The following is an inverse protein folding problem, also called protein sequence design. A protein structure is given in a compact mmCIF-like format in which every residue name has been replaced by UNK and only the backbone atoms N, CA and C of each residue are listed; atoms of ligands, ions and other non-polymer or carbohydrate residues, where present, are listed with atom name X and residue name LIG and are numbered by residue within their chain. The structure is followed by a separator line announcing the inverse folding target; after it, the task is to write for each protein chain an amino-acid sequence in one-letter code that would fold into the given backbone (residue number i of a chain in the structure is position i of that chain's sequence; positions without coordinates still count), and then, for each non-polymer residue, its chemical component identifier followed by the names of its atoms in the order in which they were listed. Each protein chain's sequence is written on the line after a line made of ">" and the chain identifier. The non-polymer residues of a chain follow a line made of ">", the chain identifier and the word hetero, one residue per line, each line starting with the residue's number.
data_IF_828923577347
#
_entry.id   IF_828923577347
#
_cell.length_a   1.000
_cell.length_b   1.000
_cell.length_c   1.000
_cell.angle_alpha   90.00
_cell.angle_beta   90.00
_cell.angle_gamma   90.00
#
_symmetry.space_group_name_H-M   'P 1'
#
loop_
_entity.id
_entity.type
_entity.pdbx_description
1 polymer ?
#
# COMPACT_ATOMS: atom_id res chain seq x y z
N UNK A 1 -15.48 -6.59 16.47
CA UNK A 1 -15.51 -8.47 15.84
C UNK A 1 -14.54 -8.62 14.89
N UNK A 2 -13.81 -9.40 15.12
CA UNK A 2 -11.83 -9.47 14.93
C UNK A 2 -12.24 -10.82 13.74
N UNK A 3 -12.03 -9.89 12.83
CA UNK A 3 -11.49 -10.94 11.58
C UNK A 3 -10.24 -11.42 11.37
N UNK A 4 -10.45 -13.02 12.15
CA UNK A 4 -9.00 -14.40 11.85
C UNK A 4 -8.56 -14.21 10.72
N UNK A 5 -9.12 -13.94 9.87
CA UNK A 5 -8.73 -14.20 8.68
C UNK A 5 -8.33 -13.30 7.94
N UNK A 6 -8.94 -12.17 7.97
CA UNK A 6 -8.13 -10.98 7.38
C UNK A 6 -6.73 -10.75 8.22
N UNK A 7 -6.74 -11.39 9.33
CA UNK A 7 -5.19 -11.03 9.71
C UNK A 7 -4.16 -12.02 9.28
N UNK A 8 -4.88 -13.34 8.66
CA UNK A 8 -3.91 -14.29 7.97
C UNK A 8 -3.35 -13.90 6.59
N UNK A 9 -4.72 -13.50 6.28
CA UNK A 9 -4.81 -12.82 4.91
C UNK A 9 -3.64 -11.46 4.86
N UNK A 10 -3.24 -10.44 5.78
CA UNK A 10 -2.21 -9.61 5.76
C UNK A 10 -0.83 -10.38 6.24
N UNK A 11 -0.85 -10.85 7.02
CA UNK A 11 0.43 -11.94 7.35
C UNK A 11 1.10 -12.91 6.31
N UNK A 12 0.14 -12.81 4.94
CA UNK A 12 0.99 -13.54 4.09
C UNK A 12 1.59 -12.40 2.91
N UNK A 13 1.79 -11.82 3.56
CA UNK A 13 2.49 -10.47 2.92
C UNK A 13 3.80 -10.18 3.16
N UNK A 14 4.63 -10.80 2.61
CA UNK A 14 6.58 -10.49 2.95
C UNK A 14 5.98 -9.08 3.71
N UNK A 15 7.02 -9.06 4.57
CA UNK A 15 7.35 -7.78 5.00
C UNK A 15 6.04 -7.05 5.80
N UNK A 16 4.93 -7.63 5.97
CA UNK A 16 3.91 -7.33 6.99
C UNK A 16 3.93 -8.42 8.58
N UNK A 17 4.59 -7.56 9.18
CA UNK A 17 4.63 -8.39 10.52
C UNK A 17 3.29 -8.25 11.58
N UNK A 18 2.90 -9.02 12.31
CA UNK A 18 1.80 -9.16 13.10
C UNK A 18 1.21 -7.32 13.55
N UNK A 19 2.05 -6.75 14.20
CA UNK A 19 2.21 -5.67 14.07
C UNK A 19 1.68 -4.64 12.98
N UNK A 20 2.22 -4.83 12.07
CA UNK A 20 1.82 -3.78 10.94
C UNK A 20 0.62 -4.56 10.78
N UNK A 21 0.17 -5.65 10.35
CA UNK A 21 -1.26 -6.68 10.19
C UNK A 21 -1.87 -5.75 10.86
N UNK A 22 -2.08 -5.72 12.63
CA UNK A 22 -3.21 -5.31 13.60
C UNK A 22 -3.17 -3.93 13.02
N UNK A 23 -2.23 -3.05 12.94
CA UNK A 23 -2.48 -1.57 12.96
C UNK A 23 -2.97 -1.47 11.42
N UNK A 24 -2.75 -2.23 10.40
CA UNK A 24 -3.43 -1.98 9.16
C UNK A 24 -5.26 -2.40 9.68
N UNK A 25 -5.42 -3.39 10.12
CA UNK A 25 -6.55 -3.88 10.11
C UNK A 25 -7.57 -3.25 11.14
N UNK A 26 -7.21 -2.19 12.35
CA UNK A 26 -7.91 -1.34 12.84
C UNK A 26 -7.68 -0.30 12.50
N UNK A 27 -7.43 0.13 11.93
CA UNK A 27 -7.22 1.52 10.91
C UNK A 27 -8.25 1.59 9.48
N UNK A 28 -8.16 0.02 9.17
CA UNK A 28 -9.14 -0.27 8.22
C UNK A 28 -10.60 -0.09 8.50
N UNK A 29 -10.71 -1.11 9.93
CA UNK A 29 -12.00 -1.73 10.26
C UNK A 29 -12.93 -2.24 9.53
N UNK A 30 -13.18 -1.81 8.09
CA UNK A 30 -14.16 -2.98 7.01
C UNK A 30 -13.42 -2.25 5.62
N UNK A 31 -12.83 -2.97 4.67
CA UNK A 31 -12.48 -2.68 3.77
C UNK A 31 -13.29 -2.24 2.46
N UNK A 32 -14.77 -2.71 3.21
CA UNK A 32 -15.77 -2.35 1.90
C UNK A 32 -16.29 -0.56 1.50
N UNK A 33 -15.93 -0.12 3.01
CA UNK A 33 -15.90 1.01 3.57
C UNK A 33 -15.22 2.16 2.22
N UNK A 34 -14.25 1.45 1.24
CA UNK A 34 -13.96 1.95 0.21
C UNK A 34 -14.02 1.34 -0.67
N UNK A 35 -15.25 1.88 -2.14
CA UNK A 35 -15.36 1.74 -3.05
C UNK A 35 -14.95 1.03 -4.06
N UNK A 36 -13.90 1.96 -4.05
CA UNK A 36 -12.51 2.15 -5.10
C UNK A 36 -11.40 1.81 -4.24
N UNK A 37 -10.34 1.64 -5.15
CA UNK A 37 -9.32 1.35 -4.70
C UNK A 37 -8.24 2.65 -4.38
N UNK A 38 -8.38 3.61 -5.32
CA UNK A 38 -8.22 5.05 -5.09
C UNK A 38 -8.29 5.97 -3.93
N UNK A 39 -9.68 5.48 -3.23
CA UNK A 39 -9.87 6.19 -2.00
C UNK A 39 -9.18 4.75 -0.99
N UNK A 40 -8.95 4.29 -1.06
CA UNK A 40 -8.14 3.52 0.01
C UNK A 40 -6.85 4.28 0.13
N UNK A 41 -5.61 4.29 -1.44
CA UNK A 41 -4.74 5.01 -1.57
C UNK A 41 -4.51 5.75 -1.05
N UNK A 42 -5.17 6.71 -1.48
CA UNK A 42 -5.86 8.52 -0.77
C UNK A 42 -5.66 8.31 0.64
N UNK A 43 -6.62 7.75 1.00
CA UNK A 43 -6.64 7.49 2.75
C UNK A 43 -5.30 7.16 3.45
N UNK A 44 -4.95 6.05 2.93
CA UNK A 44 -3.55 5.38 3.65
C UNK A 44 -2.26 6.43 3.52
N UNK A 45 -2.50 7.36 2.62
CA UNK A 45 -1.75 8.01 2.45
C UNK A 45 -0.45 7.51 1.28
N UNK A 46 -0.48 6.95 -0.13
CA UNK A 46 0.12 6.11 -0.73
C UNK A 46 -0.03 7.36 -1.49
N UNK A 47 -0.75 8.17 -1.94
CA UNK A 47 -0.75 8.83 -3.52
C UNK A 47 -0.71 10.37 -2.72
N UNK A 48 -0.26 11.06 -3.70
CA UNK A 48 0.08 12.56 -3.70
C UNK A 48 -1.12 13.45 -4.23
N UNK A 49 -2.02 13.86 -3.38
CA UNK A 49 -3.59 14.59 -3.73
C UNK A 49 -3.12 15.48 -4.84
N UNK A 50 -3.53 15.64 -5.68
CA UNK A 50 -4.18 16.71 -6.66
C UNK A 50 -4.66 17.99 -5.95
N UNK A 51 -4.43 19.19 -6.04
CA UNK A 51 -4.53 20.76 -5.63
C UNK A 51 -4.95 21.15 -7.06
N UNK A 52 -6.90 20.65 -6.82
CA UNK A 52 -7.74 21.18 -7.89
C UNK A 52 -8.39 22.97 -7.04
N UNK A 53 -9.12 23.50 -8.07
CA UNK A 53 -9.70 24.74 -8.07
C UNK A 53 -10.42 25.12 -8.97
N UNK A 54 -11.48 25.21 -8.71
CA UNK A 54 -12.34 25.81 -10.39
C UNK A 54 -12.05 25.18 -11.39
N UNK A 55 -12.00 23.59 -11.14
CA UNK A 55 -11.39 23.08 -12.79
C UNK A 55 -9.89 23.08 -13.53
N UNK A 56 -8.96 24.20 -12.38
CA UNK A 56 -7.65 23.93 -12.62
C UNK A 56 -6.89 23.27 -11.68
N UNK A 57 -5.55 22.55 -12.19
CA UNK A 57 -4.51 21.72 -11.69
C UNK A 57 -3.83 22.42 -11.02
N UNK A 58 -3.76 23.04 -9.76
CA UNK A 58 -2.41 23.51 -9.00
C UNK A 58 -0.87 22.88 -8.46
N UNK A 59 -1.08 21.88 -9.54
CA UNK A 59 0.25 20.84 -8.64
C UNK A 59 -0.53 19.98 -7.44
N UNK A 60 0.38 19.53 -6.18
CA UNK A 60 0.14 18.71 -4.94
C UNK A 60 0.19 19.41 -3.98
N UNK A 61 -1.32 19.04 -2.80
CA UNK A 61 -1.24 19.41 -1.74
C UNK A 61 -1.74 19.05 -0.57
N UNK A 62 -1.29 19.31 0.49
CA UNK A 62 -2.59 17.78 1.55
C UNK A 62 -1.92 16.65 1.80
N UNK A 63 -0.62 17.06 1.52
CA UNK A 63 0.80 15.47 2.31
C UNK A 63 0.68 15.04 3.73
N UNK A 64 -0.40 15.76 4.64
CA UNK A 64 -0.65 15.04 5.84
C UNK A 64 -2.01 14.56 6.10
N UNK A 65 -3.14 15.09 4.86
CA UNK A 65 -4.83 14.39 4.43
C UNK A 65 -4.42 12.38 4.38
N UNK A 66 -5.51 12.18 5.66
CA UNK A 66 -5.14 10.68 5.45
C UNK A 66 -4.73 10.30 6.75
N UNK A 67 -4.55 8.81 6.99
CA UNK A 67 -4.12 8.04 7.88
C UNK A 67 -2.83 8.01 7.86
N UNK A 68 -2.06 8.74 9.36
CA UNK A 68 -0.48 8.39 9.51
C UNK A 68 0.19 7.11 9.68
N UNK A 69 -0.98 6.31 10.36
CA UNK A 69 -0.68 5.05 10.72
C UNK A 69 -0.31 4.08 9.37
N UNK A 70 -1.16 4.45 8.72
CA UNK A 70 -1.52 3.22 7.79
C UNK A 70 -0.28 3.68 6.61
N UNK A 71 0.10 4.93 6.67
CA UNK A 71 1.47 5.47 5.84
C UNK A 71 2.74 4.80 6.42
N UNK A 72 3.03 4.70 7.61
CA UNK A 72 3.69 4.14 8.30
C UNK A 72 3.90 2.43 8.13
N UNK A 73 3.10 2.07 8.06
CA UNK A 73 2.53 0.47 8.30
C UNK A 73 2.93 0.13 6.98
N UNK A 74 2.52 0.86 6.16
CA UNK A 74 2.85 1.09 4.32
C UNK A 74 4.33 1.45 4.38
N UNK A 75 5.11 1.82 4.35
CA UNK A 75 5.95 2.70 4.59
C UNK A 75 7.65 1.85 5.03
N UNK A 76 6.88 0.76 6.27
CA UNK A 76 7.77 -0.35 6.85
C UNK A 76 7.55 -1.41 6.23
N UNK A 77 6.33 -2.11 5.48
CA UNK A 77 6.36 -3.01 4.78
C UNK A 77 7.30 -2.88 3.33
N UNK A 78 7.23 -1.91 2.98
CA UNK A 78 8.28 -1.75 2.05
C UNK A 78 9.50 -1.78 1.70
N UNK A 79 9.44 -1.45 3.00
CA UNK A 79 11.25 -1.55 3.42
C UNK A 79 11.84 -2.98 3.53
N UNK A 80 10.62 -4.33 4.55
CA UNK A 80 11.02 -4.97 4.92
C UNK A 80 11.27 -5.94 4.26
N UNK A 81 10.11 -6.05 3.03
CA UNK A 81 9.61 -7.01 2.13
C UNK A 81 10.74 -7.18 0.71
N UNK A 82 11.54 -5.91 1.17
CA UNK A 82 13.13 -6.39 0.11
C UNK A 82 13.98 -6.87 0.69
N UNK A 83 13.94 -7.11 2.51
CA UNK A 83 14.93 -8.64 2.62
C UNK A 83 14.44 -9.70 2.25
N UNK A 84 13.59 -10.45 2.49
CA UNK A 84 12.62 -11.44 2.22
C UNK A 84 12.57 -12.05 0.63
N UNK A 85 12.27 -10.89 -0.16
CA UNK A 85 11.76 -11.37 -1.17
C UNK A 85 12.40 -10.75 -2.44
N UNK A 86 13.74 -11.43 -3.46
CA UNK A 86 14.61 -11.06 -3.98
C UNK A 86 14.29 -10.45 -5.21
N UNK A 87 13.07 -11.00 -6.02
CA UNK A 87 12.43 -10.66 -7.27
C UNK A 87 12.04 -9.29 -7.01
N UNK A 88 11.32 -8.78 -5.74
CA UNK A 88 10.55 -7.35 -5.62
C UNK A 88 12.03 -6.38 -5.34
N UNK A 89 13.11 -6.85 -4.84
CA UNK A 89 14.49 -6.21 -5.00
C UNK A 89 14.44 -6.06 -6.05
N UNK A 90 14.72 -6.49 -7.28
CA UNK A 90 14.90 -6.35 -8.74
C UNK A 90 14.10 -5.50 -9.52
N UNK A 91 12.68 -5.95 -8.63
CA UNK A 91 12.00 -4.68 -9.15
C UNK A 91 11.99 -3.56 -9.35
N UNK A 92 12.18 -3.24 -7.88
CA UNK A 92 12.72 -2.13 -7.12
C UNK A 92 13.72 -1.26 -7.70
N UNK A 93 14.58 -2.21 -7.84
CA UNK A 93 15.99 -1.86 -8.31
C UNK A 93 15.83 -0.55 -9.74
N UNK A 94 14.27 -1.67 -10.61
CA UNK A 94 14.18 -1.75 -11.85
C UNK A 94 13.77 0.30 -11.96
N UNK A 95 12.86 -0.01 -10.72
CA UNK A 95 11.83 1.98 -10.28
C UNK A 95 12.99 2.70 -10.03
N UNK A 96 13.72 2.81 -9.24
CA UNK A 96 14.97 3.31 -8.82
C UNK A 96 15.92 4.02 -10.04
N UNK A 97 16.20 3.11 -10.98
CA UNK A 97 16.94 3.72 -12.39
C UNK A 97 15.91 4.70 -13.22
N UNK A 98 14.76 4.63 -13.07
CA UNK A 98 13.55 5.08 -13.56
C UNK A 98 13.40 6.38 -12.73
N UNK A 99 12.94 6.75 -11.73
CA UNK A 99 12.12 7.51 -10.95
C UNK A 99 13.17 7.91 -9.35
N UNK A 100 14.80 7.71 -9.13
CA UNK A 100 15.42 7.76 -8.14
C UNK A 100 14.68 6.84 -6.66
N UNK A 101 15.47 7.02 -6.19
CA UNK A 101 15.53 5.96 -4.68
C UNK A 101 14.63 6.79 -3.99
N UNK A 102 14.16 7.41 -3.90
CA UNK A 102 12.88 7.68 -2.78
C UNK A 102 11.79 7.61 -3.11
N UNK A 103 11.73 8.44 -4.53
CA UNK A 103 9.87 7.40 -5.08
C UNK A 103 9.40 5.96 -5.44
N UNK A 104 11.73 5.43 -5.80
CA UNK A 104 11.02 3.89 -5.61
C UNK A 104 10.05 3.21 -4.78
N UNK A 105 10.88 3.50 -3.50
CA UNK A 105 9.85 3.35 -2.33
C UNK A 105 8.75 3.74 -1.86
N UNK A 106 8.19 5.17 -2.42
CA UNK A 106 6.90 5.38 -2.50
C UNK A 106 6.51 4.77 -3.44
N UNK A 107 6.49 4.10 -4.65
CA UNK A 107 5.86 3.55 -5.51
C UNK A 107 5.65 2.03 -5.33
N UNK A 108 6.84 1.65 -4.90
CA UNK A 108 6.60 0.01 -3.70
C UNK A 108 5.16 -0.41 -2.88
N UNK A 109 5.50 0.88 -1.31
CA UNK A 109 4.58 1.13 -0.75
C UNK A 109 3.33 1.31 -1.23
N UNK A 110 3.11 2.36 -2.51
CA UNK A 110 1.84 2.40 -3.13
C UNK A 110 1.32 1.09 -3.89
N UNK A 111 2.23 0.13 -4.05
CA UNK A 111 1.93 -1.30 -4.69
C UNK A 111 1.23 -2.18 -3.94
N UNK A 112 2.11 -2.00 -2.72
CA UNK A 112 1.78 -3.22 -1.81
C UNK A 112 0.05 -2.66 -1.39
N UNK A 113 0.13 -1.31 -1.32
CA UNK A 113 -1.22 -1.03 -0.52
C UNK A 113 -2.62 -0.94 -1.74
N UNK A 114 -2.11 -1.36 -2.64
CA UNK A 114 -3.16 -1.69 -3.71
C UNK A 114 -3.44 -3.32 -3.88
N UNK A 115 -2.17 -4.11 -3.88
CA UNK A 115 -2.55 -5.34 -3.14
C UNK A 115 -3.17 -5.54 -1.80
N UNK A 116 -2.78 -5.22 -0.54
CA UNK A 116 -3.65 -5.59 0.23
C UNK A 116 -4.94 -5.24 0.32
N UNK A 117 -5.67 -4.02 -0.48
CA UNK A 117 -6.67 -3.60 -0.82
C UNK A 117 -7.67 -4.81 -1.51
N UNK A 118 -6.88 -5.17 -2.30
CA UNK A 118 -7.49 -6.41 -3.43
C UNK A 118 -7.62 -7.67 -2.63
N UNK A 119 -6.39 -8.05 -1.87
CA UNK A 119 -6.78 -9.33 -1.33
C UNK A 119 -7.96 -9.27 -0.39
N UNK A 120 -7.76 -8.31 1.02
CA UNK A 120 -9.23 -8.06 1.78
C UNK A 120 -10.56 -7.86 1.52
N UNK A 121 -11.06 -7.24 0.14
CA UNK A 121 -11.66 -7.52 -0.57
C UNK A 121 -12.10 -8.48 -1.44
N UNK A 122 -11.10 -9.24 -1.55
CA UNK A 122 -11.23 -10.65 -2.88
C UNK A 122 -11.23 -11.58 -1.38
N UNK A 123 -10.99 -11.72 -0.36
CA UNK A 123 -10.65 -13.29 0.64
C UNK A 123 -9.23 -14.14 0.25
N UNK A 124 -8.54 -12.91 -0.53
CA UNK A 124 -7.34 -14.14 -1.53
C UNK A 124 -6.53 -13.41 -0.48
N UNK A 125 -4.63 -14.53 -0.38
CA UNK A 125 -3.93 -14.08 0.04
C UNK A 125 -2.99 -14.02 -0.76
N UNK A 126 -1.82 -13.27 -0.43
CA UNK A 126 -0.79 -12.76 -1.33
C UNK A 126 -0.13 -13.66 -2.33
N UNK A 127 -0.31 -13.46 -3.90
CA UNK A 127 0.38 -14.07 -4.61
C UNK A 127 1.67 -13.11 -5.31
N UNK A 128 2.84 -13.17 -5.27
CA UNK A 128 4.03 -12.66 -5.92
C UNK A 128 4.40 -12.78 -7.35
N UNK A 129 3.27 -13.72 -7.85
CA UNK A 129 3.17 -13.40 -9.62
C UNK A 129 2.10 -12.64 -9.90
N UNK A 130 1.41 -12.51 -9.33
CA UNK A 130 0.09 -11.76 -9.01
C UNK A 130 0.59 -10.03 -9.34
N UNK A 131 1.78 -9.75 -8.00
CA UNK A 131 1.98 -8.49 -7.44
C UNK A 131 2.75 -7.88 -8.56
N UNK A 132 3.91 -9.10 -9.03
CA UNK A 132 5.26 -8.44 -10.20
C UNK A 132 4.63 -8.26 -11.40
N UNK A 133 3.27 -8.91 -12.13
CA UNK A 133 2.43 -8.30 -13.36
C UNK A 133 3.29 -7.15 -13.66
N UNK A 134 3.02 -6.75 -14.74
CA UNK A 134 2.38 -5.39 -15.13
C UNK A 134 1.40 -4.72 -15.41
N UNK A 135 0.38 -3.77 -14.71
CA UNK A 135 -0.92 -3.76 -15.24
C UNK A 135 -0.63 -3.05 -16.14
#
# INVERSE_FOLDING_TARGET
>A
MHDPDALFRLLSVPGIGQTLALVILYEIHDIRRFEKVQNFVSYSRLVKPSKESAGKIYGHSGKKIGNAHLKWAFSEAAVIILRDVPEIKKYKEKLQKKHGKAKALSILAHKIGRAVYYMLKRKEVFNLGKFLKKK
#
